data_IF_490156832003
#
_entry.id   IF_490156832003
#
_cell.length_a   1.000
_cell.length_b   1.000
_cell.length_c   1.000
_cell.angle_alpha   90.00
_cell.angle_beta   90.00
_cell.angle_gamma   90.00
#
_symmetry.space_group_name_H-M   'P 1'
#
loop_
_entity.id
_entity.type
_entity.pdbx_description
1 polymer ?
#
# COMPACT_ATOMS: atom_id res chain seq x y z
N UNK A 1 -10.78 37.04 31.14
CA UNK A 1 -10.19 36.83 30.06
C UNK A 1 -8.56 35.08 29.88
N UNK A 2 -8.15 35.33 31.16
CA UNK A 2 -7.05 34.26 30.82
C UNK A 2 -7.74 33.05 31.28
N UNK A 3 -8.90 33.08 31.58
CA UNK A 3 -9.61 31.53 32.08
C UNK A 3 -10.18 30.98 30.71
N UNK A 4 -10.85 31.84 29.42
CA UNK A 4 -11.59 31.92 28.74
C UNK A 4 -9.93 30.84 27.44
N UNK A 5 -9.13 31.73 27.67
CA UNK A 5 -8.18 31.46 26.59
C UNK A 5 -7.67 30.18 26.66
N UNK A 6 -7.58 29.74 28.20
CA UNK A 6 -6.59 28.57 28.69
C UNK A 6 -8.01 27.38 28.08
N UNK A 7 -9.28 27.36 28.27
CA UNK A 7 -10.15 26.52 27.59
C UNK A 7 -10.35 26.57 25.78
N UNK A 8 -9.90 27.30 25.97
CA UNK A 8 -9.81 27.36 24.06
C UNK A 8 -8.72 26.82 23.74
N UNK A 9 -7.58 27.06 23.96
CA UNK A 9 -6.07 26.54 24.07
C UNK A 9 -6.22 24.75 24.32
N UNK A 10 -6.84 24.40 25.53
CA UNK A 10 -7.15 22.97 25.99
C UNK A 10 -8.30 22.51 24.56
N UNK A 11 -9.03 23.04 24.48
CA UNK A 11 -9.85 22.34 23.12
C UNK A 11 -9.47 21.76 21.76
N UNK A 12 -8.33 23.24 21.61
CA UNK A 12 -7.48 22.94 20.31
C UNK A 12 -6.78 21.47 20.12
N UNK A 13 -6.47 21.73 21.68
CA UNK A 13 -5.00 20.39 21.72
C UNK A 13 -5.69 18.82 21.51
N UNK A 14 -7.11 18.87 22.33
CA UNK A 14 -7.72 17.85 22.04
C UNK A 14 -8.53 17.40 20.75
N UNK A 15 -8.79 18.49 20.18
CA UNK A 15 -9.14 18.38 18.50
C UNK A 15 -8.03 18.07 17.82
N UNK A 16 -6.87 18.42 17.81
CA UNK A 16 -5.48 17.75 17.34
C UNK A 16 -5.25 16.29 17.87
N UNK A 17 -5.27 15.92 18.71
CA UNK A 17 -5.62 14.58 19.34
C UNK A 17 -6.88 13.35 18.78
N UNK A 18 -7.80 13.93 18.44
CA UNK A 18 -9.20 12.94 17.68
C UNK A 18 -8.69 12.72 16.57
N UNK A 19 -7.92 13.79 16.03
CA UNK A 19 -7.59 13.44 14.34
C UNK A 19 -6.74 12.99 14.30
N UNK A 20 -5.89 12.23 15.04
CA UNK A 20 -4.63 11.37 15.16
C UNK A 20 -5.14 9.82 15.18
N UNK A 21 -6.79 9.42 15.51
CA UNK A 21 -7.43 7.99 15.46
C UNK A 21 -7.83 8.30 14.53
N UNK A 22 -8.04 9.12 13.46
CA UNK A 22 -8.94 8.56 12.45
C UNK A 22 -8.02 8.00 10.94
N UNK A 23 -6.89 7.57 11.31
CA UNK A 23 -5.66 7.02 10.43
C UNK A 23 -5.58 5.44 9.66
N UNK A 24 -6.70 4.92 11.01
CA UNK A 24 -6.86 3.87 10.86
C UNK A 24 -8.08 3.22 10.38
N UNK A 25 -8.34 3.85 9.20
CA UNK A 25 -9.51 2.94 8.35
C UNK A 25 -8.58 1.56 7.07
N UNK A 26 -8.51 0.45 7.46
CA UNK A 26 -8.10 -0.17 6.60
C UNK A 26 -9.03 -0.57 5.42
N UNK A 27 -9.10 0.22 3.86
CA UNK A 27 -9.80 0.10 3.03
C UNK A 27 -9.26 -1.67 2.65
N UNK A 28 -10.34 -2.74 2.82
CA UNK A 28 -9.85 -3.69 2.48
C UNK A 28 -10.53 -3.78 0.81
N UNK A 29 -9.70 -3.70 0.01
CA UNK A 29 -10.20 -4.11 -1.18
C UNK A 29 -11.25 -5.14 -0.97
N UNK A 30 -12.76 -4.77 -1.96
CA UNK A 30 -13.37 -5.58 -1.91
C UNK A 30 -13.44 -6.21 -3.22
N UNK A 31 -13.16 -7.49 -3.50
CA UNK A 31 -13.07 -8.57 -4.52
C UNK A 31 -14.20 -8.62 -5.66
N UNK A 32 -15.26 -7.96 -5.45
CA UNK A 32 -16.03 -7.62 -6.62
C UNK A 32 -15.95 -6.31 -7.35
N UNK A 33 -14.56 -5.61 -6.86
CA UNK A 33 -14.51 -4.56 -7.43
C UNK A 33 -13.55 -4.73 -8.71
N UNK A 34 -13.41 -4.54 -10.40
CA UNK A 34 -12.77 -4.24 -11.00
C UNK A 34 -11.54 -3.36 -10.85
N UNK A 35 -10.98 -3.27 -10.75
CA UNK A 35 -9.17 -2.27 -10.26
C UNK A 35 -8.52 -2.10 -10.99
N UNK A 36 -9.13 -2.47 -12.84
CA UNK A 36 -8.28 -2.04 -13.72
C UNK A 36 -7.45 -0.63 -13.71
N UNK A 37 -8.78 -0.03 -14.19
CA UNK A 37 -8.41 1.51 -14.47
C UNK A 37 -7.63 2.16 -13.54
N UNK A 38 -7.59 1.66 -11.90
CA UNK A 38 -6.48 2.08 -10.99
C UNK A 38 -4.72 1.85 -11.60
N UNK A 39 -4.86 0.29 -11.70
CA UNK A 39 -3.55 0.04 -11.77
C UNK A 39 -2.91 0.73 -12.77
N UNK A 40 -3.80 1.13 -14.41
CA UNK A 40 -3.77 1.54 -15.36
C UNK A 40 -2.86 2.95 -14.91
N UNK A 41 -4.17 3.48 -13.70
CA UNK A 41 -3.50 4.70 -13.35
C UNK A 41 -2.13 4.99 -12.63
N UNK A 42 -2.14 3.97 -11.66
CA UNK A 42 -1.38 3.63 -10.98
C UNK A 42 0.48 3.44 -11.60
N UNK A 43 0.29 2.58 -12.88
CA UNK A 43 1.46 2.56 -13.57
C UNK A 43 2.25 1.40 -13.00
N UNK A 44 1.68 0.55 -11.96
CA UNK A 44 2.17 -0.09 -11.43
C UNK A 44 1.40 -1.35 -10.85
N UNK A 45 1.88 -2.49 -10.86
CA UNK A 45 0.87 -3.66 -10.11
C UNK A 45 1.92 -4.30 -8.84
N UNK A 46 1.43 -5.24 -8.26
CA UNK A 46 1.93 -5.71 -6.87
C UNK A 46 1.79 -7.05 -7.57
N UNK A 47 2.58 -8.25 -7.85
CA UNK A 47 2.29 -9.49 -7.69
C UNK A 47 3.26 -10.44 -6.64
N UNK A 48 2.28 -10.89 -6.11
CA UNK A 48 3.06 -12.05 -4.71
C UNK A 48 3.37 -13.67 -5.43
N UNK A 49 4.09 -13.64 -4.65
CA UNK A 49 4.74 -15.28 -5.79
C UNK A 49 5.74 -15.97 -4.58
N UNK A 50 6.14 -17.05 -4.63
CA UNK A 50 7.11 -17.93 -3.13
C UNK A 50 8.64 -17.95 -4.17
N UNK A 51 9.15 -17.13 -3.39
CA UNK A 51 10.74 -16.90 -3.70
C UNK A 51 11.64 -18.23 -3.44
N UNK A 52 11.10 -19.34 -3.27
CA UNK A 52 12.02 -20.86 -3.33
C UNK A 52 11.39 -21.64 -4.59
N UNK A 53 10.26 -21.35 -4.90
CA UNK A 53 9.71 -22.08 -6.12
C UNK A 53 10.39 -21.82 -7.71
N UNK A 54 11.94 -22.57 -7.54
CA UNK A 54 12.72 -22.72 -8.91
C UNK A 54 12.02 -24.21 -9.91
N UNK A 55 11.81 -23.51 -10.98
CA UNK A 55 12.41 -22.54 -11.42
C UNK A 55 11.65 -21.49 -12.02
N UNK A 56 9.89 -21.40 -11.48
CA UNK A 56 9.09 -19.87 -11.93
C UNK A 56 9.66 -18.44 -11.03
N UNK A 57 9.59 -18.91 -9.91
CA UNK A 57 10.10 -17.28 -9.44
C UNK A 57 10.82 -18.14 -8.05
N UNK A 58 11.89 -16.99 -8.18
CA UNK A 58 13.00 -17.88 -6.89
C UNK A 58 13.86 -16.39 -6.95
N UNK A 59 14.55 -16.38 -4.96
CA UNK A 59 15.16 -15.63 -5.27
C UNK A 59 16.90 -16.40 -5.37
N UNK A 60 18.04 -15.07 -6.44
CA UNK A 60 19.10 -15.33 -6.29
C UNK A 60 20.35 -15.12 -5.03
N UNK A 61 21.26 -15.72 -5.70
CA UNK A 61 22.35 -15.12 -4.14
C UNK A 61 22.46 -13.41 -4.04
N UNK A 62 22.11 -13.02 -4.78
CA UNK A 62 22.20 -11.42 -4.65
C UNK A 62 21.47 -10.36 -4.28
N UNK A 63 20.27 -11.08 -4.13
CA UNK A 63 19.09 -10.97 -3.20
C UNK A 63 17.97 -10.45 -4.72
N UNK A 64 18.43 -10.61 -5.83
CA UNK A 64 17.36 -10.55 -6.76
C UNK A 64 16.48 -11.78 -7.17
N UNK A 65 15.20 -11.14 -7.71
CA UNK A 65 14.34 -12.68 -8.35
C UNK A 65 14.55 -12.96 -9.55
N UNK A 66 14.12 -14.02 -9.81
CA UNK A 66 14.80 -15.21 -11.38
C UNK A 66 13.40 -15.75 -11.24
N UNK A 67 13.54 -16.27 -12.80
CA UNK A 67 13.00 -17.46 -13.05
C UNK A 67 11.52 -17.17 -13.82
N UNK A 68 10.85 -18.07 -14.31
CA UNK A 68 9.98 -17.84 -15.32
C UNK A 68 8.60 -17.28 -15.48
N UNK A 69 8.14 -17.13 -14.17
CA UNK A 69 7.20 -16.39 -14.37
C UNK A 69 7.47 -14.42 -13.73
N UNK A 70 8.69 -14.58 -13.25
CA UNK A 70 9.27 -13.17 -13.47
C UNK A 70 9.45 -12.71 -14.57
N UNK A 71 10.15 -13.42 -15.53
CA UNK A 71 10.63 -12.68 -17.37
C UNK A 71 9.30 -12.69 -17.54
N UNK A 72 8.20 -13.47 -17.70
CA UNK A 72 6.83 -13.57 -18.14
C UNK A 72 5.99 -12.15 -17.72
N UNK A 73 6.21 -12.27 -16.52
CA UNK A 73 5.40 -10.57 -15.78
C UNK A 73 6.20 -9.37 -16.22
N UNK A 74 7.24 -9.50 -16.20
CA UNK A 74 8.03 -8.52 -17.08
C UNK A 74 7.73 -8.15 -18.68
N UNK A 75 7.47 -9.09 -18.93
CA UNK A 75 7.30 -8.97 -20.68
C UNK A 75 5.71 -8.70 -20.91
N UNK A 76 4.50 -9.19 -20.38
CA UNK A 76 3.32 -8.62 -20.47
C UNK A 76 2.98 -7.53 -19.61
N UNK A 77 3.69 -7.17 -18.59
CA UNK A 77 3.81 -5.55 -18.32
C UNK A 77 4.07 -4.70 -19.05
N UNK A 78 5.27 -4.66 -20.16
CA UNK A 78 5.61 -3.52 -21.37
C UNK A 78 4.83 -3.80 -22.10
N UNK A 79 3.61 -4.85 -22.57
CA UNK A 79 2.58 -4.70 -23.47
C UNK A 79 1.20 -4.18 -22.97
#
# INVERSE_FOLDING_TARGET
MKKQKGILGLLALVGVAFMSLAGCTQLASNPKVDNWDKYQQQKSITVGFDNTFVPMGFEEKNGDYAGFDIELAQYVSKK
#
